data_IF_596935944424
#
_entry.id   IF_596935944424
#
_cell.length_a   1.000
_cell.length_b   1.000
_cell.length_c   1.000
_cell.angle_alpha   90.00
_cell.angle_beta   90.00
_cell.angle_gamma   90.00
#
_symmetry.space_group_name_H-M   'P 1'
#
loop_
_entity.id
_entity.type
_entity.pdbx_description
1 polymer ?
#
# COMPACT_ATOMS: atom_id res chain seq x y z
N UNK A 1 3.88 -21.30 4.73
CA UNK A 1 3.55 -20.25 3.76
C UNK A 1 2.67 -20.52 2.00
N UNK A 2 1.37 -20.47 2.06
CA UNK A 2 0.85 -21.25 1.14
C UNK A 2 1.20 -19.99 -0.75
N UNK A 3 0.92 -21.00 -1.59
CA UNK A 3 1.13 -21.14 -2.59
C UNK A 3 0.81 -19.55 -3.39
N UNK A 4 -0.25 -19.02 -2.89
CA UNK A 4 -0.99 -18.19 -3.27
C UNK A 4 -0.24 -16.91 -2.93
N UNK A 5 0.37 -16.73 -1.65
CA UNK A 5 0.86 -15.85 -0.50
C UNK A 5 2.32 -15.51 -1.41
N UNK A 6 3.13 -16.69 -1.84
CA UNK A 6 4.26 -16.46 -2.50
C UNK A 6 3.73 -15.87 -3.78
N UNK A 7 2.81 -16.44 -4.65
CA UNK A 7 2.67 -15.54 -6.07
C UNK A 7 2.18 -14.25 -5.86
N UNK A 8 1.51 -13.64 -4.97
CA UNK A 8 1.16 -12.34 -4.76
C UNK A 8 2.52 -11.70 -4.50
N UNK A 9 3.41 -12.35 -3.28
CA UNK A 9 4.50 -11.53 -2.59
C UNK A 9 5.42 -11.34 -3.98
N UNK A 10 5.40 -12.27 -4.95
CA UNK A 10 6.63 -12.04 -6.12
C UNK A 10 5.74 -11.05 -6.94
N UNK A 11 4.74 -10.89 -7.17
CA UNK A 11 3.41 -9.84 -8.01
C UNK A 11 3.66 -8.82 -7.36
N UNK A 12 3.58 -8.34 -6.29
CA UNK A 12 3.46 -7.21 -5.14
C UNK A 12 5.22 -6.28 -5.57
N UNK A 13 6.20 -7.78 -4.75
CA UNK A 13 7.79 -6.70 -5.21
C UNK A 13 7.78 -6.39 -6.86
N UNK A 14 7.39 -7.19 -7.72
CA UNK A 14 7.84 -6.88 -9.20
C UNK A 14 6.56 -5.52 -9.38
N UNK A 15 5.59 -4.93 -9.12
CA UNK A 15 4.72 -4.07 -9.02
C UNK A 15 5.89 -3.03 -8.60
N UNK A 16 6.31 -2.49 -6.99
CA UNK A 16 7.13 -2.03 -6.28
C UNK A 16 8.41 -1.64 -7.23
N UNK A 17 9.17 -2.42 -7.83
CA UNK A 17 10.44 -2.46 -8.39
C UNK A 17 10.24 -1.78 -10.15
N UNK A 18 9.30 -1.82 -10.74
CA UNK A 18 8.84 -1.36 -11.40
C UNK A 18 8.10 0.02 -11.76
N UNK A 19 7.28 0.19 -10.43
CA UNK A 19 6.60 1.77 -10.31
C UNK A 19 6.92 2.44 -9.10
N UNK A 20 8.07 1.89 -8.45
CA UNK A 20 7.81 2.47 -7.10
C UNK A 20 6.94 2.19 -5.97
N UNK A 21 5.64 3.21 -6.32
CA UNK A 21 4.43 3.09 -5.80
C UNK A 21 3.60 2.00 -6.38
N UNK A 22 2.61 1.09 -5.10
CA UNK A 22 1.68 0.51 -5.34
C UNK A 22 0.79 0.47 -4.75
N UNK A 23 -0.31 0.87 -4.99
CA UNK A 23 -1.46 0.86 -3.94
C UNK A 23 -2.14 -0.10 -4.16
N UNK A 24 -3.04 -1.09 -2.72
CA UNK A 24 -3.30 -2.31 -2.96
C UNK A 24 -4.39 -2.29 -2.25
N UNK A 25 -5.96 -2.13 -2.98
CA UNK A 25 -7.33 -2.46 -2.54
C UNK A 25 -7.55 -3.91 -2.30
N UNK A 26 -8.62 -3.85 -1.11
CA UNK A 26 -8.78 -5.15 -0.41
C UNK A 26 -9.65 -4.66 0.80
N UNK A 27 -10.86 -5.22 -0.15
CA UNK A 27 -12.54 -4.55 0.50
C UNK A 27 -13.05 -6.15 1.57
N UNK A 28 -12.51 -7.22 1.08
CA UNK A 28 -13.03 -8.08 1.39
C UNK A 28 -12.05 -8.50 2.96
N UNK A 29 -11.17 -7.91 3.33
CA UNK A 29 -9.95 -8.19 4.16
C UNK A 29 -9.36 -9.38 4.02
N UNK A 30 -9.30 -9.86 3.11
CA UNK A 30 -9.08 -11.23 3.21
C UNK A 30 -7.15 -11.51 2.95
N UNK A 31 -6.84 -10.12 3.37
CA UNK A 31 -5.26 -10.09 2.84
C UNK A 31 -4.67 -9.18 3.89
N UNK A 32 -5.80 -8.80 5.05
CA UNK A 32 -4.98 -8.16 5.93
C UNK A 32 -3.99 -8.64 7.00
N UNK A 33 -4.19 -10.15 7.30
CA UNK A 33 -3.45 -10.48 8.43
C UNK A 33 -2.06 -11.33 7.12
N UNK A 34 -1.71 -11.14 6.06
CA UNK A 34 -1.13 -11.08 5.41
C UNK A 34 -0.14 -9.94 5.28
N UNK A 35 -0.46 -8.69 5.03
CA UNK A 35 0.02 -7.72 5.17
C UNK A 35 0.57 -7.50 6.27
N UNK A 36 0.11 -7.72 7.41
CA UNK A 36 0.73 -7.51 8.69
C UNK A 36 1.94 -8.13 9.08
N UNK A 37 1.65 -9.42 8.03
CA UNK A 37 2.93 -10.44 8.09
C UNK A 37 3.98 -10.19 6.59
N UNK A 38 3.84 -9.53 6.34
CA UNK A 38 4.62 -9.36 4.83
C UNK A 38 5.90 -8.57 5.01
N UNK A 39 6.48 -8.61 4.90
CA UNK A 39 8.40 -8.28 4.96
C UNK A 39 8.67 -8.31 3.59
N UNK A 40 8.47 -7.17 2.88
CA UNK A 40 9.37 -7.13 2.04
C UNK A 40 10.62 -6.71 1.80
N UNK A 41 11.63 -6.88 1.44
CA UNK A 41 13.25 -5.88 1.77
C UNK A 41 13.30 -4.50 0.85
N UNK A 42 13.94 -3.66 1.86
CA UNK A 42 13.90 -2.54 1.79
C UNK A 42 12.38 -1.69 1.06
N UNK A 43 11.23 -2.17 1.18
CA UNK A 43 9.71 -1.78 1.43
C UNK A 43 9.66 -1.12 2.33
N UNK A 44 8.87 0.30 2.27
CA UNK A 44 7.97 0.37 3.17
C UNK A 44 6.56 -0.20 2.78
N UNK A 45 5.65 -0.53 4.00
CA UNK A 45 4.73 -1.33 3.81
C UNK A 45 3.42 -0.77 4.88
N UNK A 46 3.02 0.66 4.51
CA UNK A 46 2.07 1.42 4.93
C UNK A 46 0.64 0.95 5.03
N UNK A 47 -0.08 0.93 5.88
CA UNK A 47 -1.84 0.31 5.70
C UNK A 47 -2.53 2.07 6.37
N UNK A 48 -3.56 1.71 5.49
CA UNK A 48 -4.70 2.80 5.42
C UNK A 48 -5.57 2.92 6.77
N UNK A 49 -5.37 3.68 7.78
CA UNK A 49 -6.63 3.78 9.04
C UNK A 49 -7.46 4.15 9.30
N UNK A 50 -7.99 4.59 8.16
CA UNK A 50 -9.14 5.82 8.12
C UNK A 50 -8.58 6.91 8.66
N UNK A 51 -7.64 7.66 8.13
CA UNK A 51 -6.60 8.72 8.05
C UNK A 51 -5.94 9.07 7.26
N UNK A 52 -5.92 9.45 5.75
CA UNK A 52 -5.28 10.27 5.07
C UNK A 52 -4.23 11.04 5.52
N UNK A 53 -3.87 11.93 7.06
CA UNK A 53 -3.21 12.65 7.12
C UNK A 53 -2.03 11.90 7.87
N UNK A 54 -2.72 10.54 8.61
CA UNK A 54 -1.37 9.82 9.28
C UNK A 54 -0.70 9.00 8.19
N UNK A 55 -1.87 8.14 7.26
CA UNK A 55 -1.07 7.70 5.55
C UNK A 55 -0.08 8.70 5.24
N UNK A 56 -0.27 10.09 4.75
CA UNK A 56 0.64 11.17 3.76
C UNK A 56 2.00 11.30 4.99
N UNK A 57 1.19 11.67 6.22
CA UNK A 57 2.84 11.47 7.33
C UNK A 57 3.69 10.67 7.35
N UNK A 58 3.58 9.43 7.06
CA UNK A 58 4.11 7.90 7.67
C UNK A 58 4.80 7.93 6.11
N UNK A 59 4.48 8.14 4.78
CA UNK A 59 5.28 8.06 3.09
C UNK A 59 5.91 9.55 3.32
N UNK A 60 5.25 10.76 3.72
CA UNK A 60 6.09 12.33 3.37
C UNK A 60 7.49 11.90 3.09
N UNK A 61 8.28 11.49 4.15
CA UNK A 61 9.51 10.89 4.67
C UNK A 61 10.25 10.12 3.44
N UNK A 62 9.36 9.61 2.67
CA UNK A 62 10.07 8.83 1.28
C UNK A 62 9.43 9.69 0.18
N UNK A 63 8.92 10.37 -0.15
CA UNK A 63 8.56 11.01 -1.38
C UNK A 63 9.85 12.59 -1.28
N UNK A 64 10.41 12.41 -0.56
CA UNK A 64 11.49 13.37 -0.71
C UNK A 64 12.64 12.85 -1.41
N UNK A 65 12.87 11.58 -1.63
CA UNK A 65 13.84 11.00 -2.33
C UNK A 65 14.37 11.00 -3.53
N UNK A 66 15.69 11.05 -3.96
CA UNK A 66 15.79 11.25 -5.69
C UNK A 66 15.09 9.96 -6.43
N UNK A 67 15.29 8.65 -5.72
CA UNK A 67 15.09 7.46 -6.69
C UNK A 67 13.24 7.10 -5.65
N UNK A 68 12.81 6.52 -6.79
CA UNK A 68 11.10 6.34 -6.44
C UNK A 68 11.25 5.26 -5.14
N UNK A 69 10.41 5.71 -4.49
CA UNK A 69 10.68 4.80 -3.04
C UNK A 69 9.96 4.06 -3.04
N UNK A 70 10.15 2.38 -2.81
CA UNK A 70 9.78 1.38 -2.83
C UNK A 70 8.43 1.17 -1.28
N UNK A 71 7.25 1.23 -2.19
CA UNK A 71 6.26 1.92 -0.93
C UNK A 71 5.19 0.88 -1.27
N UNK A 72 4.39 0.09 -0.99
CA UNK A 72 3.04 -0.35 -0.34
C UNK A 72 1.85 0.00 0.09
N UNK A 73 0.95 0.86 -0.54
CA UNK A 73 -0.29 1.44 0.43
C UNK A 73 -1.25 0.37 0.39
N UNK A 74 -1.24 -0.24 1.36
CA UNK A 74 -2.90 -0.99 1.88
C UNK A 74 -3.92 -0.56 2.03
N UNK A 75 -5.00 -0.41 1.17
CA UNK A 75 -6.19 0.49 1.56
C UNK A 75 -7.53 -0.90 1.87
N UNK A 76 -7.75 -0.93 3.33
CA UNK A 76 -8.71 -2.07 3.65
C UNK A 76 -10.16 -1.42 3.40
N UNK A 77 -10.18 -0.69 2.10
CA UNK A 77 -11.83 0.03 1.85
C UNK A 77 -12.30 -0.34 0.28
N UNK A 78 -13.59 -0.54 0.81
CA UNK A 78 -14.30 -0.38 -0.99
C UNK A 78 -14.14 1.37 -1.36
N UNK A 79 -13.12 0.97 -2.48
CA UNK A 79 -12.67 2.22 -3.47
C UNK A 79 -13.67 3.06 -3.90
N UNK A 80 -15.56 2.77 -3.73
CA UNK A 80 -16.44 3.25 -3.36
C UNK A 80 -16.68 4.85 -2.58
N UNK A 81 -15.69 4.51 -1.15
CA UNK A 81 -16.31 5.78 -0.36
C UNK A 81 -14.29 6.20 -0.35
N UNK A 82 -13.30 6.24 -1.12
CA UNK A 82 -12.46 6.70 -1.45
C UNK A 82 -12.31 7.57 -2.47
N UNK A 83 -13.11 7.14 -3.00
CA UNK A 83 -13.09 8.17 -4.39
C UNK A 83 -13.89 9.59 -3.78
N UNK A 84 -14.65 9.68 -2.87
CA UNK A 84 -15.47 10.95 -2.27
C UNK A 84 -14.26 11.75 -1.32
N UNK A 85 -13.31 11.27 -1.06
CA UNK A 85 -12.03 11.59 0.29
C UNK A 85 -11.04 12.60 -0.77
N UNK A 86 -10.93 11.85 -2.19
CA UNK A 86 -9.94 12.61 -3.23
C UNK A 86 -10.34 14.22 -3.68
N UNK A 87 -11.60 13.99 -3.77
CA UNK A 87 -12.31 15.38 -4.17
C UNK A 87 -13.13 16.36 -3.32
N UNK A 88 -12.14 16.71 -2.27
CA UNK A 88 -12.62 17.46 -1.70
C UNK A 88 -11.60 18.74 -1.63
N UNK A 89 -11.57 19.36 -3.08
CA UNK A 89 -11.58 20.81 -2.67
C UNK A 89 -12.38 21.83 -2.58
N UNK A 90 -11.67 22.65 -1.15
CA UNK A 90 -12.08 24.07 -1.00
C UNK A 90 -11.25 24.79 -0.59
#
# INVERSE_FOLDING_TARGET
MSIITNYLYKLITKQIDDNGIVVWYDRELHFSDIVSTLNIPNTTVACYSNSFFKLRHEIESLMGATEPPRLLIYVPLDSSETYNALIATH
#
